data_IF_665772789226
#
_entry.id   IF_665772789226
#
_cell.length_a   1.000
_cell.length_b   1.000
_cell.length_c   1.000
_cell.angle_alpha   90.00
_cell.angle_beta   90.00
_cell.angle_gamma   90.00
#
_symmetry.space_group_name_H-M   'P 1'
#
loop_
_entity.id
_entity.type
_entity.pdbx_description
1 polymer ?
#
# COMPACT_ATOMS: atom_id res chain seq x y z
N UNK A 1 11.93 15.30 -2.90
CA UNK A 1 11.35 13.65 -2.70
C UNK A 1 10.79 13.82 -4.38
N UNK A 2 10.28 12.55 -4.45
CA UNK A 2 9.90 12.26 -6.07
C UNK A 2 8.78 10.99 -5.75
N UNK A 3 7.67 11.62 -6.37
CA UNK A 3 6.03 10.82 -6.29
C UNK A 3 6.25 9.99 -7.57
N UNK A 4 6.15 8.80 -7.29
CA UNK A 4 5.21 8.05 -8.44
C UNK A 4 3.84 7.49 -8.22
N UNK A 5 3.05 7.92 -9.64
CA UNK A 5 1.81 7.22 -9.79
C UNK A 5 2.17 5.99 -10.55
N UNK A 6 1.50 5.03 -10.09
CA UNK A 6 1.41 3.89 -10.44
C UNK A 6 0.17 3.13 -11.00
N UNK A 7 -0.70 4.27 -11.65
CA UNK A 7 -2.44 3.85 -12.09
C UNK A 7 -2.20 2.72 -13.61
N UNK A 8 -1.47 1.80 -13.35
CA UNK A 8 -1.60 0.47 -14.02
C UNK A 8 -1.18 0.95 -15.65
N UNK A 9 0.26 2.17 -15.83
CA UNK A 9 0.60 1.87 -16.51
C UNK A 9 1.88 1.96 -17.05
N UNK A 10 2.27 0.81 -17.73
CA UNK A 10 2.97 -0.10 -17.30
C UNK A 10 4.49 0.61 -18.01
N UNK A 11 4.64 1.58 -18.94
CA UNK A 11 5.54 2.48 -18.89
C UNK A 11 6.29 3.32 -17.67
N UNK A 12 5.50 3.68 -16.91
CA UNK A 12 6.13 4.51 -15.40
C UNK A 12 6.89 3.80 -14.70
N UNK A 13 6.19 2.40 -14.35
CA UNK A 13 7.20 1.47 -13.95
C UNK A 13 8.66 1.09 -14.00
N UNK A 14 8.99 1.27 -15.54
CA UNK A 14 10.23 1.18 -15.17
C UNK A 14 11.44 2.18 -14.98
N UNK A 15 10.90 3.10 -15.17
CA UNK A 15 11.86 4.62 -14.50
C UNK A 15 11.74 4.40 -13.01
N UNK A 16 10.79 3.89 -12.25
CA UNK A 16 11.00 3.81 -10.95
C UNK A 16 11.90 2.86 -10.69
N UNK A 17 11.56 1.18 -10.77
CA UNK A 17 12.74 0.42 -11.10
C UNK A 17 13.73 0.88 -11.10
N UNK A 18 14.69 1.68 -12.65
CA UNK A 18 15.60 2.07 -12.57
C UNK A 18 16.03 2.91 -11.28
N UNK A 19 15.56 4.22 -10.77
CA UNK A 19 15.97 4.91 -9.38
C UNK A 19 15.73 4.01 -8.29
N UNK A 20 15.16 2.75 -8.34
CA UNK A 20 15.30 2.28 -7.41
C UNK A 20 16.92 1.24 -7.21
N UNK A 21 17.02 0.82 -8.51
CA UNK A 21 18.21 0.13 -8.67
C UNK A 21 19.71 0.47 -8.45
N UNK A 22 19.38 2.19 -8.93
CA UNK A 22 20.75 2.81 -9.39
C UNK A 22 20.86 4.02 -7.86
N UNK A 23 20.14 3.23 -6.76
CA UNK A 23 20.13 3.42 -5.12
C UNK A 23 20.26 5.30 -5.13
N UNK A 24 19.76 5.71 -5.66
CA UNK A 24 19.45 7.48 -5.64
C UNK A 24 18.46 7.44 -4.79
N UNK A 25 17.64 6.71 -3.79
CA UNK A 25 16.56 6.85 -3.01
C UNK A 25 17.34 6.35 -1.67
N UNK A 26 16.87 7.13 -0.77
CA UNK A 26 17.21 6.47 1.03
C UNK A 26 16.33 5.99 1.30
N UNK A 27 14.89 5.88 0.99
CA UNK A 27 13.53 5.71 1.77
C UNK A 27 12.15 5.96 0.64
N UNK A 28 11.38 4.73 1.04
CA UNK A 28 10.49 4.74 0.28
C UNK A 28 9.04 4.70 0.78
N UNK A 29 8.16 5.50 0.59
CA UNK A 29 6.57 5.02 1.13
C UNK A 29 6.13 4.64 0.00
N UNK A 30 5.09 3.47 0.36
CA UNK A 30 4.24 3.11 -0.45
C UNK A 30 2.75 2.90 0.34
N UNK A 31 1.95 3.48 -1.39
CA UNK A 31 0.34 3.92 -0.91
C UNK A 31 -0.53 2.48 -1.52
N UNK A 32 0.18 1.86 -2.00
CA UNK A 32 -0.65 0.84 -2.78
C UNK A 32 0.37 -0.73 -2.79
N UNK A 33 -0.60 -1.83 -2.57
CA UNK A 33 0.06 -3.18 -2.27
C UNK A 33 0.78 -3.94 -3.77
N UNK A 34 -0.05 -3.31 -5.14
CA UNK A 34 0.86 -3.83 -6.13
C UNK A 34 1.95 -2.88 -6.64
N UNK A 35 3.45 -3.66 -5.97
CA UNK A 35 4.35 -3.56 -6.72
C UNK A 35 4.52 -3.64 -8.23
N UNK A 36 5.75 -2.52 -8.75
CA UNK A 36 6.71 -2.45 -9.77
C UNK A 36 7.62 -3.42 -9.43
N UNK A 37 7.88 -4.07 -8.69
CA UNK A 37 9.10 -4.82 -8.67
C UNK A 37 8.92 -5.93 -7.47
N UNK A 38 10.14 -6.58 -7.66
CA UNK A 38 9.75 -8.13 -6.54
C UNK A 38 10.71 -7.30 -5.16
N UNK A 39 9.44 -7.30 -4.36
CA UNK A 39 9.47 -7.20 -2.80
C UNK A 39 9.48 -8.02 -1.69
N UNK A 40 9.96 -9.35 -2.16
CA UNK A 40 9.98 -10.76 -1.42
C UNK A 40 10.80 -10.32 -0.21
N UNK A 41 11.26 -11.15 0.46
CA UNK A 41 11.91 -11.16 2.26
C UNK A 41 13.42 -10.99 1.44
N UNK A 42 13.87 -11.95 0.91
CA UNK A 42 15.14 -11.77 0.56
C UNK A 42 15.43 -10.39 -0.82
N UNK A 43 14.57 -9.82 -1.36
CA UNK A 43 15.01 -8.60 -2.56
C UNK A 43 15.00 -7.47 -1.59
N UNK A 44 14.50 -7.67 -0.17
CA UNK A 44 14.46 -6.64 0.26
C UNK A 44 15.40 -5.71 1.30
N UNK A 45 16.36 -6.68 1.08
CA UNK A 45 17.88 -6.49 1.67
C UNK A 45 18.63 -5.49 0.50
N UNK A 46 18.12 -5.49 -0.72
CA UNK A 46 18.56 -4.95 -1.46
C UNK A 46 17.90 -3.26 -1.90
N UNK A 47 17.03 -3.08 -1.50
CA UNK A 47 15.71 -2.09 -1.20
C UNK A 47 16.17 -1.10 -0.69
N UNK A 48 15.99 0.13 -1.11
CA UNK A 48 15.75 1.20 0.30
C UNK A 48 14.86 1.02 1.30
N UNK A 49 14.91 1.40 2.55
CA UNK A 49 13.80 1.35 3.86
C UNK A 49 12.81 1.22 3.02
N UNK A 50 11.71 0.73 3.08
CA UNK A 50 10.40 1.14 3.14
C UNK A 50 9.55 1.14 3.74
N UNK A 51 8.13 1.62 3.85
CA UNK A 51 6.80 1.66 4.50
C UNK A 51 5.88 1.74 4.34
N UNK A 52 5.04 0.71 4.11
CA UNK A 52 3.09 0.93 3.77
C UNK A 52 2.61 1.78 4.72
N UNK A 53 1.60 2.59 3.14
CA UNK A 53 0.84 3.72 4.16
C UNK A 53 -0.19 3.12 3.68
N UNK A 54 -1.73 3.71 4.25
CA UNK A 54 -3.22 3.11 3.18
C UNK A 54 -3.58 1.63 3.35
N UNK A 55 -2.75 0.81 2.17
CA UNK A 55 -2.90 -0.67 1.84
C UNK A 55 -2.25 -1.48 3.46
N UNK A 56 -3.09 -2.64 3.15
CA UNK A 56 -2.23 -3.59 3.75
C UNK A 56 -1.81 -5.10 3.30
N UNK A 57 -0.42 -5.47 3.10
CA UNK A 57 -0.20 -6.46 2.38
C UNK A 57 0.68 -6.92 3.27
N UNK A 58 0.45 -8.15 3.76
CA UNK A 58 0.85 -9.12 5.40
C UNK A 58 2.38 -9.76 5.04
N UNK A 59 1.46 -10.61 3.40
CA UNK A 59 3.20 -11.07 3.24
C UNK A 59 4.13 -10.52 2.59
N UNK A 60 4.31 -9.12 2.45
CA UNK A 60 5.59 -8.23 2.47
C UNK A 60 6.26 -7.81 3.59
N UNK A 61 5.82 -8.09 5.00
CA UNK A 61 5.95 -7.82 6.05
C UNK A 61 6.96 -6.47 6.47
N UNK A 62 6.71 -5.57 5.49
CA UNK A 62 6.97 -4.32 5.96
C UNK A 62 6.60 -3.34 6.82
N UNK A 63 6.89 -2.46 8.15
CA UNK A 63 6.47 -1.20 8.17
C UNK A 63 5.31 -0.69 7.73
N UNK A 64 4.06 -0.71 8.39
CA UNK A 64 2.62 -0.20 8.14
C UNK A 64 2.17 0.69 9.07
N UNK A 65 1.50 2.03 8.18
CA UNK A 65 0.52 2.82 8.88
C UNK A 65 -0.76 2.31 8.01
N UNK A 66 -1.61 1.68 8.91
CA UNK A 66 -2.89 1.73 7.99
C UNK A 66 -4.15 2.41 9.00
N UNK A 67 -4.91 2.38 8.90
CA UNK A 67 -6.72 2.47 9.37
C UNK A 67 -6.85 0.89 9.60
N UNK A 68 -7.77 0.82 11.22
CA UNK A 68 -8.53 0.09 11.08
C UNK A 68 -10.11 -0.32 10.22
N UNK A 69 -9.52 -0.84 9.08
CA UNK A 69 -11.00 -0.50 8.30
C UNK A 69 -11.92 -1.56 8.52
N UNK A 70 -11.62 -2.55 9.14
CA UNK A 70 -12.77 -3.69 9.83
C UNK A 70 -13.49 -3.54 10.79
N UNK A 71 -12.30 -2.57 11.87
CA UNK A 71 -13.50 -1.98 12.99
C UNK A 71 -14.05 -0.63 12.62
N UNK A 72 -13.54 -0.20 11.33
CA UNK A 72 -14.40 1.25 10.72
C UNK A 72 -15.68 0.72 10.10
N UNK A 73 -15.36 -0.15 9.34
CA UNK A 73 -16.59 -0.89 8.33
C UNK A 73 -17.52 -0.98 9.36
N UNK A 74 -17.09 -2.31 10.70
CA UNK A 74 -18.74 -2.75 11.33
C UNK A 74 -19.03 -1.59 12.26
N UNK A 75 -18.36 -0.70 12.53
CA UNK A 75 -18.72 0.58 13.03
C UNK A 75 -19.73 1.38 12.25
N UNK A 76 -19.35 1.63 11.44
CA UNK A 76 -20.26 2.27 9.81
C UNK A 76 -21.51 1.25 9.79
N UNK A 77 -21.65 -0.12 9.65
CA UNK A 77 -22.76 -0.26 9.42
C UNK A 77 -23.96 -0.91 10.63
N UNK A 78 -22.95 -0.82 11.78
CA UNK A 78 -23.47 -1.01 12.83
C UNK A 78 -24.43 0.15 13.30
N UNK A 79 -23.89 1.52 12.95
CA UNK A 79 -24.53 2.72 12.90
C UNK A 79 -25.91 2.55 12.24
N UNK A 80 -25.89 2.65 10.98
CA UNK A 80 -26.84 2.54 10.32
C UNK A 80 -27.81 1.34 10.21
N UNK A 81 -27.44 0.18 10.83
CA UNK A 81 -28.12 -1.04 11.44
C UNK A 81 -29.38 -0.45 12.69
N UNK A 82 -28.53 0.91 13.50
CA UNK A 82 -29.29 1.05 14.99
C UNK A 82 -30.71 1.96 14.51
N UNK A 83 -30.15 2.60 13.46
CA UNK A 83 -30.91 4.00 12.68
C UNK A 83 -31.99 3.06 11.97
N UNK A 84 -32.49 1.72 11.93
CA UNK A 84 -33.19 0.66 11.47
C UNK A 84 -33.29 0.48 10.38
N UNK A 85 -32.09 0.64 9.34
CA UNK A 85 -31.73 0.19 8.41
C UNK A 85 -31.71 -1.38 8.19
N UNK A 86 -32.03 -2.22 7.50
CA UNK A 86 -32.31 -3.79 7.01
C UNK A 86 -31.05 -4.30 5.84
N UNK A 87 -31.22 -3.29 5.25
CA UNK A 87 -30.79 -3.95 3.57
C UNK A 87 -29.87 -2.81 3.50
N UNK A 88 -28.50 -3.14 3.77
CA UNK A 88 -27.37 -1.91 3.81
C UNK A 88 -25.92 -2.85 2.54
N UNK A 89 -26.43 -2.19 1.81
CA UNK A 89 -24.95 -2.94 0.26
C UNK A 89 -23.31 -2.37 0.56
N UNK A 90 -22.15 -3.32 0.02
CA UNK A 90 -21.37 -3.01 0.01
C UNK A 90 -20.54 -2.26 -1.32
#
# INVERSE_FOLDING_TARGET
VLIGDCAQQNQQERTFVNLIITKQIDGMLLLGSNLPFDASKEEQRNLPPMVMANEFAPELELPTVHIDNLTAAFEAVHYLHQLGHRQIAC
#
